data_IF_812625591436
#
_entry.id   IF_812625591436
#
_cell.length_a   1.000
_cell.length_b   1.000
_cell.length_c   1.000
_cell.angle_alpha   90.00
_cell.angle_beta   90.00
_cell.angle_gamma   90.00
#
_symmetry.space_group_name_H-M   'P 1'
#
loop_
_entity.id
_entity.type
_entity.pdbx_description
1 polymer ?
#
# COMPACT_ATOMS: atom_id res chain seq x y z
N UNK A 1 -46.17 -9.86 -18.52
CA UNK A 1 -46.46 -8.91 -17.40
C UNK A 1 -45.28 -8.76 -15.90
N UNK A 2 -45.06 -7.33 -16.49
CA UNK A 2 -44.19 -6.67 -15.57
C UNK A 2 -44.97 -6.63 -14.36
N UNK A 3 -44.35 -7.38 -12.80
CA UNK A 3 -44.84 -7.12 -11.82
C UNK A 3 -43.86 -5.35 -11.75
N UNK A 4 -44.93 -4.22 -11.20
CA UNK A 4 -43.56 -3.05 -10.81
C UNK A 4 -43.04 -3.66 -9.50
N UNK A 5 -41.89 -3.14 -10.12
CA UNK A 5 -40.35 -2.87 -8.81
C UNK A 5 -40.82 -2.75 -7.53
N UNK A 6 -41.89 -2.27 -6.57
CA UNK A 6 -42.58 -2.00 -5.58
C UNK A 6 -43.57 -3.11 -5.10
N UNK A 7 -44.06 -3.96 -5.88
CA UNK A 7 -44.31 -5.63 -5.55
C UNK A 7 -43.27 -6.56 -5.53
N UNK A 8 -42.41 -6.57 -5.86
CA UNK A 8 -40.89 -7.43 -5.78
C UNK A 8 -40.28 -6.97 -4.58
N UNK A 9 -40.66 -6.05 -3.96
CA UNK A 9 -39.86 -5.64 -2.38
C UNK A 9 -40.64 -5.93 -1.56
N UNK A 10 -42.41 -5.83 -1.86
CA UNK A 10 -42.83 -6.21 -0.46
C UNK A 10 -43.16 -8.12 -0.01
N UNK A 11 -42.52 -9.23 -1.60
CA UNK A 11 -42.09 -10.64 -1.45
C UNK A 11 -40.93 -11.03 -0.30
N UNK A 12 -40.09 -9.84 0.20
CA UNK A 12 -38.74 -10.82 0.98
C UNK A 12 -38.77 -9.62 2.35
N UNK A 13 -40.08 -9.11 2.81
CA UNK A 13 -39.97 -8.20 4.27
C UNK A 13 -39.59 -8.99 5.38
N UNK A 14 -40.15 -10.62 4.88
CA UNK A 14 -40.92 -11.53 5.87
C UNK A 14 -39.66 -12.59 6.03
N UNK A 15 -38.22 -12.51 5.46
CA UNK A 15 -37.62 -13.92 5.34
C UNK A 15 -36.62 -13.62 6.96
N UNK A 16 -36.73 -15.28 7.32
CA UNK A 16 -36.02 -15.02 9.07
C UNK A 16 -34.55 -14.98 8.85
N UNK A 17 -33.70 -14.23 9.79
CA UNK A 17 -32.63 -13.58 9.69
C UNK A 17 -32.03 -14.78 11.16
N UNK A 18 -31.61 -15.48 10.91
CA UNK A 18 -31.16 -16.37 11.66
C UNK A 18 -29.27 -16.09 11.94
N UNK A 19 -29.24 -15.20 11.62
CA UNK A 19 -28.07 -14.67 11.08
C UNK A 19 -28.04 -13.83 12.91
N UNK A 20 -28.73 -12.83 12.62
CA UNK A 20 -29.26 -12.62 14.25
C UNK A 20 -29.64 -13.16 15.18
N UNK A 21 -29.74 -14.08 15.36
CA UNK A 21 -30.08 -15.09 16.46
C UNK A 21 -29.40 -15.40 17.42
N UNK A 22 -29.98 -15.87 18.68
CA UNK A 22 -29.03 -15.77 19.81
C UNK A 22 -28.40 -17.07 19.82
N UNK A 23 -27.45 -17.26 19.99
CA UNK A 23 -26.12 -18.63 20.15
C UNK A 23 -26.26 -18.79 22.19
N UNK A 24 -26.74 -19.89 22.53
CA UNK A 24 -26.89 -20.66 23.66
C UNK A 24 -25.33 -20.98 24.15
N UNK A 25 -24.91 -21.28 23.06
CA UNK A 25 -23.09 -22.04 23.37
C UNK A 25 -21.92 -21.02 24.36
N UNK A 26 -22.30 -19.90 23.74
CA UNK A 26 -21.93 -19.15 24.98
C UNK A 26 -20.31 -18.17 24.14
N UNK A 27 -19.41 -19.09 23.15
CA UNK A 27 -18.57 -19.08 22.71
C UNK A 27 -18.28 -17.55 21.52
N UNK A 28 -17.42 -16.86 22.13
CA UNK A 28 -16.92 -15.63 20.92
C UNK A 28 -16.05 -16.33 19.78
N UNK A 29 -15.82 -15.59 19.12
CA UNK A 29 -15.49 -16.28 17.55
C UNK A 29 -14.70 -15.05 16.97
N UNK A 30 -13.41 -15.19 17.57
CA UNK A 30 -12.11 -14.21 16.84
C UNK A 30 -11.91 -13.97 15.77
N UNK A 31 -12.31 -14.70 14.43
CA UNK A 31 -12.32 -13.92 12.82
C UNK A 31 -13.42 -14.78 12.21
N UNK A 32 -13.93 -14.42 12.25
CA UNK A 32 -14.87 -14.90 11.08
C UNK A 32 -15.41 -13.64 9.76
N UNK A 33 -15.36 -14.25 8.31
CA UNK A 33 -15.59 -13.45 7.49
C UNK A 33 -15.76 -13.97 6.29
N UNK A 34 -15.10 -13.19 5.32
CA UNK A 34 -15.00 -13.56 3.48
C UNK A 34 -13.54 -14.25 3.58
N UNK A 35 -13.14 -15.05 2.79
CA UNK A 35 -11.39 -15.04 2.14
C UNK A 35 -11.78 -15.61 0.59
N UNK A 36 -10.34 -15.37 0.17
CA UNK A 36 -9.68 -15.85 -1.14
C UNK A 36 -10.69 -15.07 -2.16
N UNK A 37 -11.13 -13.88 -1.55
CA UNK A 37 -11.80 -13.25 -2.63
C UNK A 37 -10.29 -12.66 -3.75
N UNK A 38 -10.85 -12.53 -4.89
CA UNK A 38 -9.93 -11.92 -5.68
C UNK A 38 -10.63 -10.19 -6.12
N UNK A 39 -9.59 -9.24 -6.07
CA UNK A 39 -10.29 -7.76 -6.19
C UNK A 39 -9.09 -7.12 -6.73
N UNK A 40 -9.25 -6.07 -7.68
CA UNK A 40 -8.55 -5.08 -8.29
C UNK A 40 -8.12 -4.06 -6.98
N UNK A 41 -7.17 -3.92 -6.85
CA UNK A 41 -6.73 -3.06 -6.23
C UNK A 41 -5.38 -1.52 -6.35
N UNK A 42 -5.24 -0.67 -5.73
CA UNK A 42 -4.24 0.37 -6.15
C UNK A 42 -3.35 0.32 -4.99
N UNK A 43 -1.78 0.32 -5.37
CA UNK A 43 -0.69 -0.22 -4.31
C UNK A 43 -0.17 1.63 -4.66
N UNK A 44 0.34 1.77 -3.54
CA UNK A 44 1.28 2.82 -4.01
C UNK A 44 2.81 2.13 -4.59
N UNK A 45 3.37 3.17 -5.65
CA UNK A 45 4.63 2.99 -5.97
C UNK A 45 5.51 3.94 -6.33
N UNK A 46 6.45 3.64 -5.81
CA UNK A 46 7.77 5.16 -5.53
C UNK A 46 8.38 5.67 -7.13
N UNK A 47 7.86 4.71 -7.80
CA UNK A 47 8.45 5.59 -9.10
C UNK A 47 7.12 6.03 -10.23
N UNK A 48 6.03 5.46 -10.38
CA UNK A 48 4.88 5.22 -11.18
C UNK A 48 2.99 5.97 -9.96
N UNK A 49 3.96 6.69 -9.63
CA UNK A 49 2.88 6.73 -7.95
C UNK A 49 1.93 5.56 -7.60
N UNK A 50 1.54 5.24 -8.59
CA UNK A 50 0.42 4.11 -8.50
C UNK A 50 0.58 2.59 -9.55
N UNK A 51 0.62 1.43 -8.84
CA UNK A 51 0.39 0.11 -9.49
C UNK A 51 -0.45 -0.16 -9.58
N UNK A 52 -1.72 -0.70 -10.60
CA UNK A 52 -2.83 -1.71 -10.72
C UNK A 52 -2.75 -3.15 -10.41
N UNK A 53 -2.99 -3.73 -9.50
CA UNK A 53 -2.76 -4.88 -9.46
C UNK A 53 -4.45 -5.59 -9.02
N UNK A 54 -4.00 -7.08 -9.16
CA UNK A 54 -5.04 -8.04 -8.16
C UNK A 54 -4.66 -8.36 -7.19
N UNK A 55 -5.50 -8.12 -6.30
CA UNK A 55 -5.67 -8.98 -4.42
C UNK A 55 -5.81 -10.36 -4.51
N UNK A 56 -5.65 -10.82 -3.68
CA UNK A 56 -6.31 -12.15 -2.50
C UNK A 56 -6.75 -11.46 -2.04
N UNK A 57 -7.82 -11.05 -1.48
CA UNK A 57 -8.77 -10.21 -0.26
C UNK A 57 -9.51 -11.39 0.69
N UNK A 58 -9.02 -11.24 1.88
CA UNK A 58 -9.63 -11.68 3.13
C UNK A 58 -9.82 -10.43 3.86
N UNK A 59 -11.43 -11.06 4.71
CA UNK A 59 -11.90 -9.62 5.63
C UNK A 59 -12.83 -10.22 6.77
N UNK A 60 -12.40 -10.05 8.11
CA UNK A 60 -12.99 -10.75 9.18
C UNK A 60 -13.03 -9.53 10.01
N UNK A 61 -14.14 -9.96 11.06
CA UNK A 61 -14.45 -9.79 12.23
C UNK A 61 -14.53 -10.43 13.52
N UNK A 62 -14.44 -9.59 14.85
CA UNK A 62 -14.83 -10.98 15.61
C UNK A 62 -16.58 -10.44 16.25
N UNK A 63 -16.82 -12.26 16.26
CA UNK A 63 -18.64 -12.05 16.57
C UNK A 63 -18.25 -12.09 18.30
N UNK A 64 -19.30 -11.57 18.96
CA UNK A 64 -19.55 -11.53 20.09
C UNK A 64 -20.07 -13.35 20.52
N UNK A 65 -20.05 -13.97 21.13
CA UNK A 65 -20.68 -15.06 21.90
C UNK A 65 -22.36 -15.13 22.11
N UNK A 66 -22.72 -13.97 21.94
CA UNK A 66 -24.39 -14.19 21.64
C UNK A 66 -24.67 -13.92 20.46
N UNK A 67 -24.45 -13.93 19.40
CA UNK A 67 -24.39 -14.06 18.13
C UNK A 67 -24.50 -14.82 17.88
N UNK A 68 -25.50 -15.71 16.61
CA UNK A 68 -25.20 -16.80 15.82
C UNK A 68 -24.26 -16.95 14.53
N UNK A 69 -24.05 -15.67 14.08
CA UNK A 69 -23.24 -15.43 12.37
C UNK A 69 -23.14 -14.35 12.61
N UNK A 70 -22.54 -13.64 11.20
CA UNK A 70 -22.50 -12.74 10.54
C UNK A 70 -23.46 -12.30 9.26
N UNK A 71 -23.52 -11.49 8.81
CA UNK A 71 -23.52 -11.19 7.21
C UNK A 71 -22.67 -10.84 6.25
N UNK A 72 -22.75 -12.20 5.38
CA UNK A 72 -20.96 -12.47 4.46
C UNK A 72 -21.43 -11.22 3.21
N UNK A 73 -22.49 -10.83 2.95
CA UNK A 73 -22.85 -9.70 1.75
C UNK A 73 -22.65 -8.67 2.69
N UNK A 74 -22.70 -8.11 3.68
CA UNK A 74 -22.25 -6.92 3.79
C UNK A 74 -20.24 -7.01 3.99
N UNK A 75 -19.87 -7.85 3.50
CA UNK A 75 -18.29 -7.63 3.07
C UNK A 75 -18.25 -6.99 2.11
N UNK A 76 -18.84 -7.39 0.60
CA UNK A 76 -18.53 -7.49 -0.24
C UNK A 76 -19.44 -6.51 -0.72
N UNK A 77 -20.47 -5.69 -0.40
CA UNK A 77 -21.30 -4.14 -0.26
C UNK A 77 -20.37 -3.33 -0.02
N UNK A 78 -19.55 -3.31 1.27
CA UNK A 78 -18.43 -2.72 1.49
C UNK A 78 -17.49 -2.44 0.72
N UNK A 79 -16.56 -3.31 0.19
CA UNK A 79 -15.69 -3.81 -0.95
C UNK A 79 -16.02 -2.59 -2.52
N UNK A 80 -17.51 -3.37 -2.60
CA UNK A 80 -18.47 -2.18 -3.78
C UNK A 80 -18.55 -1.08 -3.76
N UNK A 81 -18.38 -0.41 -2.58
CA UNK A 81 -18.75 0.45 -2.01
C UNK A 81 -17.01 1.54 -1.83
N UNK A 82 -16.54 0.88 -2.08
CA UNK A 82 -14.99 1.25 -1.91
C UNK A 82 -14.13 0.74 -3.53
N UNK A 83 -14.59 0.32 -4.98
CA UNK A 83 -14.15 -0.07 -5.57
C UNK A 83 -13.77 0.91 -6.32
N UNK A 84 -11.61 0.84 -6.37
CA UNK A 84 -11.05 1.56 -7.01
C UNK A 84 -10.11 2.40 -5.80
N UNK A 85 -10.43 2.48 -4.63
CA UNK A 85 -10.18 3.17 -3.35
C UNK A 85 -9.84 1.88 -2.50
N UNK A 86 -9.36 0.96 -2.91
CA UNK A 86 -8.33 -0.24 -2.45
C UNK A 86 -6.57 0.39 -2.41
N UNK A 87 -6.71 1.17 -1.59
CA UNK A 87 -4.84 1.42 -0.92
C UNK A 87 -4.60 1.34 0.06
N UNK A 88 -3.65 1.33 0.99
CA UNK A 88 -3.49 1.49 2.34
C UNK A 88 -3.74 2.36 2.70
N UNK A 89 -3.58 3.87 2.32
CA UNK A 89 -4.07 5.00 2.95
C UNK A 89 -5.50 5.31 3.38
N UNK A 90 -6.56 4.19 2.40
CA UNK A 90 -7.87 4.30 2.55
C UNK A 90 -8.08 2.65 3.82
N UNK A 91 -7.26 2.15 3.91
CA UNK A 91 -7.30 0.74 5.00
C UNK A 91 -7.72 1.03 6.40
N UNK A 92 -7.36 2.26 6.94
CA UNK A 92 -8.49 2.80 8.21
C UNK A 92 -9.69 3.25 8.20
N UNK A 93 -9.93 3.59 7.19
CA UNK A 93 -11.37 3.84 6.80
C UNK A 93 -12.27 2.50 6.49
N UNK A 94 -11.90 1.81 5.38
CA UNK A 94 -12.40 0.68 5.28
C UNK A 94 -12.71 -0.52 6.61
N UNK A 95 -11.24 -0.54 7.53
CA UNK A 95 -11.47 -1.11 8.67
C UNK A 95 -12.88 -0.28 9.64
N UNK A 96 -12.69 0.75 9.66
CA UNK A 96 -13.99 1.61 10.37
C UNK A 96 -15.51 0.90 9.50
N UNK A 97 -15.38 1.10 8.44
CA UNK A 97 -16.79 0.82 7.73
C UNK A 97 -17.18 -0.63 8.28
N UNK A 98 -16.14 -1.94 8.16
CA UNK A 98 -16.60 -2.99 8.14
C UNK A 98 -17.25 -2.92 10.00
N UNK A 99 -16.14 -2.60 10.57
CA UNK A 99 -16.82 -2.68 12.11
C UNK A 99 -18.48 -1.83 12.23
N UNK A 100 -18.08 -0.37 11.79
CA UNK A 100 -19.64 -0.33 11.86
C UNK A 100 -20.82 -0.93 10.93
N UNK A 101 -20.69 -1.34 9.88
CA UNK A 101 -21.79 -2.02 9.17
C UNK A 101 -21.89 -3.58 9.54
N UNK A 102 -20.74 -3.78 10.33
CA UNK A 102 -20.78 -5.61 10.69
C UNK A 102 -21.34 -5.61 12.62
N UNK A 103 -21.40 -4.25 12.66
CA UNK A 103 -21.67 -4.00 14.64
C UNK A 103 -20.27 -5.05 15.35
N UNK A 104 -19.01 -5.04 14.90
CA UNK A 104 -18.26 -5.58 15.43
C UNK A 104 -17.07 -4.67 16.14
N UNK A 105 -16.30 -5.44 17.53
CA UNK A 105 -15.50 -4.89 18.07
C UNK A 105 -14.16 -5.06 17.48
N UNK A 106 -13.75 -5.55 16.44
CA UNK A 106 -12.88 -5.57 15.55
C UNK A 106 -12.70 -6.09 14.38
N UNK A 107 -12.11 -5.34 13.48
CA UNK A 107 -12.18 -5.63 12.15
C UNK A 107 -10.88 -5.93 11.59
N UNK A 108 -10.74 -6.69 10.54
CA UNK A 108 -9.42 -7.46 9.90
C UNK A 108 -8.95 -7.28 8.19
N UNK A 109 -8.40 -6.70 7.66
CA UNK A 109 -8.20 -6.80 6.17
C UNK A 109 -6.61 -7.60 5.89
N UNK A 110 -6.33 -8.19 4.85
CA UNK A 110 -5.88 -9.08 4.54
C UNK A 110 -5.63 -9.03 2.69
N UNK A 111 -4.64 -8.26 2.05
CA UNK A 111 -4.66 -8.27 1.17
C UNK A 111 -3.49 -9.07 0.65
N UNK A 112 -2.85 -9.83 -0.27
CA UNK A 112 -2.23 -10.41 -0.93
C UNK A 112 -1.62 -10.12 -2.33
N UNK A 113 -0.39 -9.66 -2.87
CA UNK A 113 -0.72 -9.19 -4.27
C UNK A 113 0.73 -9.22 -4.91
N UNK A 114 1.21 -9.74 -6.44
CA UNK A 114 1.97 -9.51 -6.78
C UNK A 114 2.37 -7.94 -7.26
N UNK A 115 4.18 -7.61 -6.88
CA UNK A 115 3.99 -6.27 -6.82
C UNK A 115 4.83 -6.46 -8.06
N UNK A 116 5.41 -5.36 -8.52
CA UNK A 116 6.12 -5.40 -9.69
C UNK A 116 7.25 -4.16 -9.77
N UNK A 117 8.81 -4.71 -10.29
CA UNK A 117 9.84 -3.57 -9.44
C UNK A 117 10.50 -3.13 -10.87
N UNK A 118 10.84 -2.16 -11.92
CA UNK A 118 11.49 -2.09 -12.97
C UNK A 118 13.08 -2.03 -12.17
N UNK A 119 13.61 -3.07 -12.86
CA UNK A 119 15.25 -3.28 -12.50
C UNK A 119 15.72 -3.34 -13.42
N UNK A 120 16.84 -2.72 -13.96
CA UNK A 120 18.46 -2.45 -14.47
C UNK A 120 19.08 -3.13 -14.78
N UNK A 121 19.33 -4.83 -15.29
CA UNK A 121 20.79 -5.09 -15.40
C UNK A 121 22.13 -4.67 -15.19
N UNK A 122 22.74 -4.90 -14.21
CA UNK A 122 23.93 -4.43 -13.87
C UNK A 122 25.09 -3.81 -14.68
N UNK A 123 24.89 -4.44 -16.02
CA UNK A 123 26.32 -4.21 -17.00
C UNK A 123 25.75 -3.51 -18.15
N UNK A 124 24.48 -4.23 -18.43
CA UNK A 124 23.64 -3.77 -20.31
C UNK A 124 22.99 -2.82 -20.29
N UNK A 125 22.66 -2.75 -18.58
CA UNK A 125 21.49 -1.56 -18.58
C UNK A 125 20.19 -1.89 -18.68
N UNK A 126 19.60 -3.12 -19.75
CA UNK A 126 18.54 -3.27 -19.80
C UNK A 126 17.49 -3.74 -18.73
N UNK A 127 16.56 -2.74 -19.25
CA UNK A 127 15.47 -2.97 -18.10
C UNK A 127 14.10 -4.32 -18.72
N UNK A 128 13.62 -4.58 -17.07
CA UNK A 128 12.66 -5.79 -16.80
C UNK A 128 12.12 -5.62 -16.11
N UNK A 129 10.47 -5.86 -15.63
CA UNK A 129 9.93 -6.25 -14.57
C UNK A 129 10.29 -7.36 -13.93
N UNK A 130 10.61 -7.38 -12.55
CA UNK A 130 10.40 -8.15 -11.20
C UNK A 130 9.23 -8.34 -10.34
N UNK A 131 8.92 -9.07 -10.00
CA UNK A 131 7.66 -9.77 -9.97
C UNK A 131 7.78 -10.03 -7.73
N UNK A 132 6.99 -9.10 -7.14
CA UNK A 132 7.60 -9.37 -5.54
C UNK A 132 6.04 -9.87 -4.89
N UNK A 133 6.10 -11.43 -4.06
CA UNK A 133 4.95 -11.63 -3.14
C UNK A 133 4.65 -10.60 -2.05
N UNK A 134 3.52 -9.35 -2.51
CA UNK A 134 3.27 -8.58 -0.85
C UNK A 134 2.15 -8.78 -0.08
N UNK A 135 2.24 -8.54 0.82
CA UNK A 135 0.73 -8.53 1.62
C UNK A 135 0.81 -7.71 2.76
N UNK A 136 -0.38 -7.03 2.74
CA UNK A 136 -0.70 -5.63 3.71
C UNK A 136 -1.81 -6.51 4.50
N UNK A 137 -1.66 -6.42 5.90
CA UNK A 137 -2.30 -7.22 6.86
C UNK A 137 -2.84 -5.76 7.63
N UNK A 138 -4.18 -5.48 7.56
CA UNK A 138 -4.45 -4.42 9.09
C UNK A 138 -5.63 -4.59 9.72
N UNK A 139 -5.67 -4.20 11.25
CA UNK A 139 -6.59 -4.80 11.64
C UNK A 139 -7.00 -3.40 12.93
N UNK A 140 -8.11 -3.23 12.93
CA UNK A 140 -8.51 -2.13 13.87
C UNK A 140 -9.21 -2.82 14.96
N UNK A 141 -8.94 -2.80 16.35
CA UNK A 141 -9.55 -2.34 17.71
C UNK A 141 -9.85 -0.69 18.40
N UNK A 142 -11.21 -0.98 18.23
CA UNK A 142 -11.49 0.36 19.13
C UNK A 142 -10.81 1.74 17.89
N UNK A 143 -10.10 3.05 18.39
CA UNK A 143 -9.16 3.53 17.67
C UNK A 143 -8.19 3.33 17.45
N UNK A 144 -7.48 1.99 17.76
CA UNK A 144 -5.99 1.44 17.49
C UNK A 144 -6.04 1.00 15.87
N UNK A 145 -5.59 1.07 14.90
CA UNK A 145 -4.87 0.77 14.03
C UNK A 145 -3.77 0.00 13.91
N UNK A 146 -3.45 -1.68 14.06
CA UNK A 146 -2.41 -1.94 13.25
C UNK A 146 -1.66 -2.44 12.11
N UNK A 147 -1.25 -2.07 11.55
CA UNK A 147 -0.66 -2.77 10.05
C UNK A 147 0.77 -3.04 9.83
N UNK A 148 0.71 -4.49 9.17
CA UNK A 148 1.65 -4.91 9.01
C UNK A 148 2.09 -5.25 7.65
N UNK A 149 3.52 -5.10 6.83
CA UNK A 149 3.39 -5.03 5.41
C UNK A 149 4.82 -6.37 5.78
N UNK A 150 4.00 -7.31 4.47
CA UNK A 150 5.02 -8.56 4.75
C UNK A 150 5.58 -8.45 3.34
N UNK A 151 6.63 -8.99 2.80
CA UNK A 151 7.13 -9.02 1.11
C UNK A 151 7.96 -10.47 0.98
N UNK A 152 7.85 -10.69 0.06
CA UNK A 152 8.81 -11.99 -0.12
C UNK A 152 9.87 -11.45 -1.62
N UNK A 153 10.79 -11.56 -0.89
CA UNK A 153 12.52 -11.39 -1.47
C UNK A 153 13.11 -12.56 -2.20
N UNK A 154 12.78 -12.77 -3.22
CA UNK A 154 14.08 -13.70 -3.99
C UNK A 154 15.41 -13.16 -4.60
N UNK A 155 16.07 -13.67 -3.92
CA UNK A 155 17.53 -13.66 -3.84
C UNK A 155 18.44 -14.47 -4.09
N UNK A 156 19.69 -14.55 -4.55
CA UNK A 156 20.34 -15.42 -5.06
C UNK A 156 21.38 -15.91 -3.67
N UNK A 157 21.86 -16.74 -2.85
CA UNK A 157 22.55 -17.38 -1.96
C UNK A 157 23.81 -18.90 -2.68
N UNK A 158 24.92 -18.32 -2.27
CA UNK A 158 26.47 -19.27 -2.51
C UNK A 158 26.96 -19.32 -1.19
N UNK A 159 27.09 -21.02 -1.05
CA UNK A 159 27.89 -21.77 0.52
C UNK A 159 29.08 -21.40 0.20
N UNK A 160 29.13 -20.59 1.46
CA UNK A 160 30.92 -20.45 1.83
C UNK A 160 31.58 -21.63 1.93
N UNK A 161 30.52 -22.31 2.78
CA UNK A 161 31.47 -24.16 2.75
C UNK A 161 31.97 -24.80 1.59
N UNK A 162 31.05 -24.84 0.69
CA UNK A 162 31.62 -25.30 -0.24
C UNK A 162 32.44 -24.37 -1.43
N UNK A 163 32.35 -23.23 -1.43
CA UNK A 163 33.38 -22.52 -1.86
C UNK A 163 35.01 -23.03 -1.23
N UNK A 164 34.83 -22.81 0.08
CA UNK A 164 36.36 -23.13 1.03
C UNK A 164 36.90 -24.65 0.76
N UNK A 165 36.08 -25.88 0.48
CA UNK A 165 36.57 -27.03 0.51
C UNK A 165 36.34 -27.21 -1.55
N UNK A 166 35.59 -26.94 -2.26
CA UNK A 166 35.81 -27.03 -3.26
C UNK A 166 37.33 -26.39 -4.21
N UNK A 167 37.34 -27.48 -5.62
CA UNK A 167 38.62 -26.23 -5.95
C UNK A 167 38.04 -25.91 -7.00
N UNK A 168 36.77 -26.39 -7.43
CA UNK A 168 36.51 -25.92 -8.79
C UNK A 168 34.97 -24.98 -8.62
N UNK A 169 34.74 -24.55 -7.52
CA UNK A 169 33.44 -23.64 -7.36
C UNK A 169 32.83 -24.23 -6.46
N UNK A 170 31.72 -23.49 -6.67
CA UNK A 170 30.84 -23.37 -4.97
C UNK A 170 29.29 -23.59 -5.67
N UNK A 171 27.90 -24.34 -4.73
CA UNK A 171 26.92 -24.76 -5.40
C UNK A 171 25.92 -22.62 -4.55
N UNK A 172 25.15 -22.74 -5.63
CA UNK A 172 24.46 -21.42 -5.31
C UNK A 172 22.85 -22.05 -5.77
N UNK A 173 22.09 -21.62 -4.90
CA UNK A 173 20.70 -21.51 -5.16
C UNK A 173 19.85 -19.97 -4.94
N UNK A 174 18.59 -20.52 -4.65
CA UNK A 174 17.72 -19.56 -4.81
C UNK A 174 17.09 -19.41 -3.46
N UNK A 175 17.51 -18.34 -2.78
CA UNK A 175 16.97 -18.00 -1.67
C UNK A 175 15.30 -17.04 -1.53
N UNK A 176 14.39 -17.38 -0.88
CA UNK A 176 13.49 -17.13 -0.40
C UNK A 176 13.05 -16.09 0.66
N UNK A 177 13.42 -15.11 0.47
CA UNK A 177 13.40 -14.04 2.41
C UNK A 177 12.07 -13.55 2.75
N UNK A 178 11.49 -14.03 3.54
CA UNK A 178 10.21 -13.13 3.73
C UNK A 178 10.42 -12.13 5.11
N UNK A 179 9.69 -11.36 4.63
CA UNK A 179 9.96 -10.31 5.82
C UNK A 179 8.89 -9.51 6.05
N UNK A 180 8.51 -9.31 7.14
CA UNK A 180 7.13 -8.88 7.88
C UNK A 180 7.39 -7.44 8.73
N UNK A 181 7.39 -6.53 8.66
CA UNK A 181 7.43 -4.96 8.89
C UNK A 181 6.50 -4.58 10.04
N UNK A 182 6.81 -3.69 11.25
CA UNK A 182 5.72 -2.81 11.75
C UNK A 182 6.40 -1.64 11.95
N UNK A 183 5.53 -0.67 11.18
CA UNK A 183 6.88 0.44 11.45
C UNK A 183 5.38 1.53 12.16
N UNK A 184 5.79 2.78 12.60
CA UNK A 184 5.24 3.72 12.37
C UNK A 184 5.05 4.78 11.22
N UNK A 185 6.18 5.00 10.84
CA UNK A 185 6.18 5.56 9.60
C UNK A 185 5.43 4.54 8.24
N UNK A 186 5.53 5.31 7.18
CA UNK A 186 5.40 4.36 5.92
C UNK A 186 6.58 3.96 5.41
N UNK A 187 6.72 2.83 5.08
CA UNK A 187 7.26 1.72 4.44
C UNK A 187 7.44 1.47 3.04
N UNK A 188 8.18 1.99 2.27
CA UNK A 188 8.18 1.52 1.05
C UNK A 188 7.91 0.08 0.41
N UNK A 189 7.95 -0.49 -0.16
CA UNK A 189 7.90 -2.01 -0.26
C UNK A 189 9.31 -1.74 -1.15
N UNK A 190 9.98 -1.06 -2.30
CA UNK A 190 11.04 -1.00 -3.14
C UNK A 190 12.65 -0.45 -1.93
N UNK A 191 11.99 -0.55 -0.79
CA UNK A 191 12.79 0.25 -0.02
C UNK A 191 13.27 -1.71 0.83
N UNK A 192 12.52 -2.12 1.15
CA UNK A 192 12.37 -3.86 1.49
C UNK A 192 12.69 -4.22 1.19
N UNK A 193 13.01 -4.42 -0.39
CA UNK A 193 13.07 -5.58 -1.00
C UNK A 193 14.70 -5.02 -1.29
N UNK A 194 15.45 -3.62 -1.39
CA UNK A 194 16.43 -3.18 -1.77
C UNK A 194 17.43 -3.22 -0.75
N UNK A 195 16.76 -3.56 0.42
CA UNK A 195 17.66 -3.62 2.04
C UNK A 195 18.36 -5.25 1.84
N UNK A 196 17.09 -6.30 1.69
CA UNK A 196 17.37 -7.54 1.37
C UNK A 196 18.17 -7.92 0.52
N UNK A 197 18.33 -7.36 -0.64
CA UNK A 197 19.09 -7.61 -2.12
C UNK A 197 20.57 -7.16 -1.68
N UNK A 198 20.50 -5.95 -1.17
CA UNK A 198 21.92 -5.63 -0.78
C UNK A 198 22.86 -6.47 0.23
N UNK A 199 21.84 -8.05 0.83
CA UNK A 199 22.65 -8.61 2.48
C UNK A 199 22.69 -9.98 1.62
N UNK A 200 22.16 -9.98 0.22
CA UNK A 200 22.18 -11.59 -0.19
C UNK A 200 23.38 -11.39 -1.17
N UNK A 201 23.93 -12.85 -1.54
CA UNK A 201 25.57 -12.97 -2.34
C UNK A 201 24.97 -12.16 -3.96
N UNK A 202 23.75 -12.36 -4.11
CA UNK A 202 23.38 -11.23 -5.44
C UNK A 202 21.99 -11.30 -5.94
N UNK A 203 21.28 -10.37 -5.97
CA UNK A 203 19.96 -9.96 -6.58
C UNK A 203 19.94 -10.79 -7.95
N UNK A 204 18.00 -10.82 -7.70
CA UNK A 204 17.78 -11.43 -9.25
C UNK A 204 16.87 -10.44 -10.35
N UNK A 205 17.62 -11.13 -11.45
CA UNK A 205 16.91 -10.41 -12.36
C UNK A 205 15.76 -10.85 -13.16
N UNK A 206 14.85 -10.41 -14.14
CA UNK A 206 14.10 -11.31 -15.07
C UNK A 206 14.93 -10.87 -16.50
N UNK A 207 15.39 -10.10 -16.49
CA UNK A 207 16.11 -10.02 -18.04
C UNK A 207 17.70 -10.03 -17.59
N UNK A 208 18.96 -10.52 -18.24
CA UNK A 208 20.25 -10.57 -18.42
C UNK A 208 20.85 -11.08 -19.69
N UNK A 209 21.78 -10.11 -19.82
CA UNK A 209 22.61 -10.70 -21.34
C UNK A 209 24.29 -11.16 -20.90
N UNK A 210 24.75 -11.77 -22.09
CA UNK A 210 25.92 -12.98 -21.22
C UNK A 210 26.78 -12.46 -20.16
N UNK A 211 27.06 -10.39 -20.58
CA UNK A 211 27.84 -9.65 -19.89
C UNK A 211 27.16 -9.64 -18.75
N UNK A 212 26.27 -9.28 -18.10
CA UNK A 212 25.46 -9.29 -17.13
C UNK A 212 25.36 -10.45 -16.08
N UNK A 213 25.12 -11.62 -17.46
CA UNK A 213 25.29 -13.23 -16.41
C UNK A 213 26.74 -13.50 -15.98
N UNK A 214 27.63 -12.90 -16.64
CA UNK A 214 28.94 -12.42 -15.96
C UNK A 214 29.15 -12.54 -14.67
N UNK A 215 28.60 -10.89 -14.78
CA UNK A 215 28.69 -10.36 -13.17
C UNK A 215 27.84 -10.59 -11.86
N UNK A 216 27.08 -10.81 -12.60
CA UNK A 216 26.13 -11.46 -11.45
C UNK A 216 26.44 -12.57 -11.52
N UNK A 217 27.10 -13.75 -11.51
CA UNK A 217 27.82 -14.93 -11.39
C UNK A 217 28.92 -14.71 -10.61
N UNK A 218 29.86 -13.59 -10.88
CA UNK A 218 31.00 -13.45 -9.74
C UNK A 218 30.96 -12.52 -8.81
N UNK A 219 30.06 -11.55 -9.01
CA UNK A 219 29.40 -11.14 -8.08
C UNK A 219 28.78 -12.52 -6.50
N UNK A 220 27.83 -12.97 -6.64
CA UNK A 220 27.77 -14.12 -6.27
C UNK A 220 28.84 -15.36 -5.44
N UNK A 221 29.57 -15.50 -6.76
CA UNK A 221 31.02 -16.15 -5.83
C UNK A 221 31.92 -15.53 -5.03
N UNK A 222 32.05 -13.58 -5.02
CA UNK A 222 32.94 -13.48 -4.97
C UNK A 222 31.78 -12.86 -3.11
N UNK A 223 30.58 -12.96 -2.95
CA UNK A 223 30.17 -12.43 -1.86
C UNK A 223 29.01 -13.55 -0.98
N UNK A 224 29.87 -15.03 -0.54
CA UNK A 224 29.27 -15.76 -0.32
C UNK A 224 28.14 -15.90 1.02
N UNK A 225 27.42 -16.12 1.23
CA UNK A 225 26.41 -15.89 2.53
C UNK A 225 25.74 -17.59 2.65
N UNK A 226 25.55 -17.77 4.32
CA UNK A 226 25.07 -18.75 5.12
C UNK A 226 23.74 -17.87 5.09
N UNK A 227 22.48 -18.99 5.06
CA UNK A 227 21.35 -18.69 5.34
C UNK A 227 21.04 -17.42 7.23
N UNK A 228 22.03 -18.06 8.04
CA UNK A 228 22.26 -17.53 8.45
C UNK A 228 22.57 -15.57 8.74
N UNK A 229 23.58 -15.43 7.63
CA UNK A 229 24.07 -14.63 7.75
C UNK A 229 22.87 -13.71 6.97
N UNK A 230 22.65 -13.92 5.58
CA UNK A 230 21.60 -13.60 5.32
C UNK A 230 20.32 -13.24 5.71
N UNK A 231 20.04 -13.68 7.05
CA UNK A 231 18.37 -13.11 7.63
C UNK A 231 18.97 -12.11 8.69
N UNK A 232 20.48 -12.28 9.62
CA UNK A 232 21.02 -11.24 10.34
C UNK A 232 21.21 -10.02 9.60
N UNK A 233 21.88 -10.03 8.56
CA UNK A 233 22.34 -8.91 8.12
C UNK A 233 21.00 -7.91 7.29
N UNK A 234 20.01 -8.82 6.94
CA UNK A 234 18.85 -8.23 6.42
C UNK A 234 17.99 -7.40 7.89
N UNK A 235 18.18 -8.00 8.95
CA UNK A 235 17.73 -7.62 10.04
C UNK A 235 18.21 -6.45 10.45
N UNK A 236 19.76 -6.13 10.11
CA UNK A 236 20.68 -5.29 10.62
C UNK A 236 19.99 -3.45 9.72
N UNK A 237 19.65 -4.26 8.40
CA UNK A 237 19.61 -3.40 7.29
C UNK A 237 18.20 -2.35 7.25
N UNK A 238 17.37 -3.40 7.72
CA UNK A 238 15.82 -3.56 7.63
C UNK A 238 15.42 -2.45 8.98
N UNK A 239 16.14 -2.68 10.23
CA UNK A 239 16.30 -1.56 11.36
C UNK A 239 16.30 -0.24 11.32
N UNK A 240 17.07 -0.56 10.18
CA UNK A 240 17.42 1.19 9.46
C UNK A 240 16.47 1.92 8.84
N UNK A 241 15.46 1.87 8.31
CA UNK A 241 14.26 1.95 8.11
C UNK A 241 13.39 3.05 9.14
N UNK A 242 13.03 4.18 8.55
CA UNK A 242 12.06 4.82 9.61
C UNK A 242 11.08 4.08 10.33
N UNK A 243 11.01 4.68 11.33
CA UNK A 243 9.91 3.91 12.39
C UNK A 243 9.61 2.78 12.83
N UNK A 244 10.51 1.61 12.07
CA UNK A 244 11.05 0.33 12.28
C UNK A 244 10.96 -0.13 13.74
N UNK A 245 9.76 -0.84 14.23
CA UNK A 245 9.06 -1.08 15.38
C UNK A 245 9.24 -2.61 15.72
N UNK A 246 8.96 -3.37 14.75
CA UNK A 246 9.00 -4.59 15.04
C UNK A 246 9.51 -5.24 13.60
N UNK A 247 10.09 -6.36 13.31
CA UNK A 247 10.67 -7.18 12.28
C UNK A 247 10.39 -8.79 12.60
N UNK A 248 10.10 -9.43 11.91
CA UNK A 248 10.16 -11.09 11.81
C UNK A 248 10.71 -11.21 10.37
N UNK A 249 12.24 -11.74 10.32
CA UNK A 249 12.56 -12.05 8.65
C UNK A 249 13.41 -13.54 8.75
N UNK A 250 13.07 -13.96 7.66
CA UNK A 250 13.07 -15.62 7.48
C UNK A 250 13.34 -15.76 6.18
N UNK A 251 14.41 -17.07 5.76
CA UNK A 251 15.05 -16.85 4.74
C UNK A 251 15.03 -18.47 4.52
N UNK A 252 14.55 -18.96 3.53
CA UNK A 252 14.78 -20.65 3.45
C UNK A 252 15.76 -20.15 1.50
N UNK A 253 17.01 -21.27 2.04
CA UNK A 253 17.51 -21.66 1.03
C UNK A 253 17.34 -23.14 0.30
N UNK A 254 16.66 -22.88 -0.99
CA UNK A 254 16.65 -24.53 -1.91
C UNK A 254 17.73 -24.48 -1.80
N UNK A 255 18.63 -25.30 -1.32
CA UNK A 255 20.05 -25.84 -1.56
C UNK A 255 19.59 -27.12 -2.66
N UNK A 256 20.86 -26.66 -3.64
CA UNK A 256 20.90 -27.38 -4.93
C UNK A 256 21.72 -28.85 -5.20
N UNK A 257 22.15 -29.06 -3.80
CA UNK A 257 22.80 -30.28 -3.62
C UNK A 257 22.06 -30.96 -2.58
N UNK A 258 21.25 -30.38 -2.24
CA UNK A 258 20.06 -31.48 -0.82
C UNK A 258 18.93 -31.75 -1.32
N UNK A 259 18.33 -32.42 -0.78
CA UNK A 259 16.91 -32.62 -0.52
C UNK A 259 16.16 -31.92 0.30
N UNK A 260 16.52 -31.17 1.19
CA UNK A 260 16.05 -30.23 2.03
C UNK A 260 16.46 -28.60 1.60
N UNK A 261 15.59 -27.73 2.44
CA UNK A 261 15.73 -26.72 2.22
C UNK A 261 16.74 -26.06 3.63
N UNK A 262 17.85 -24.94 3.65
CA UNK A 262 18.35 -24.72 5.14
C UNK A 262 17.40 -23.41 4.87
N UNK A 263 17.01 -23.20 6.67
CA UNK A 263 16.13 -22.00 7.22
C UNK A 263 16.88 -21.40 8.35
N UNK A 264 16.28 -20.16 7.73
CA UNK A 264 16.82 -19.47 9.59
C UNK A 264 15.85 -18.24 9.83
N UNK A 265 15.56 -17.83 10.73
CA UNK A 265 14.39 -16.94 11.04
C UNK A 265 15.10 -16.17 12.48
N UNK A 266 14.61 -14.61 12.20
CA UNK A 266 15.09 -13.69 13.52
C UNK A 266 13.80 -12.72 13.53
N UNK A 267 13.04 -12.83 15.16
CA UNK A 267 12.00 -11.48 15.45
C UNK A 267 12.84 -10.60 15.96
N UNK A 268 13.05 -9.68 15.73
CA UNK A 268 13.21 -8.25 16.74
C UNK A 268 12.36 -7.23 16.33
N UNK A 269 12.48 -6.71 17.89
CA UNK A 269 11.51 -5.41 18.49
C UNK A 269 11.99 -4.46 18.95
N UNK A 270 12.22 -3.41 18.72
CA UNK A 270 12.49 -2.00 19.40
C UNK A 270 12.28 -2.35 20.65
N UNK A 271 11.11 -2.74 21.65
CA UNK A 271 10.41 -3.21 22.82
C UNK A 271 11.54 -3.98 23.32
N UNK A 272 12.24 -4.80 22.64
CA UNK A 272 13.29 -5.52 23.71
C UNK A 272 14.56 -4.96 24.36
N UNK A 273 14.83 -3.52 23.74
CA UNK A 273 15.80 -2.77 24.29
C UNK A 273 15.07 -1.94 25.49
N UNK A 274 13.84 -1.66 25.28
CA UNK A 274 13.64 -0.51 26.12
C UNK A 274 12.43 -0.41 27.14
N UNK A 275 11.42 -2.22 27.21
CA UNK A 275 10.80 -2.98 28.00
C UNK A 275 9.74 -1.88 28.27
N UNK A 276 8.99 -1.42 27.14
CA UNK A 276 7.37 -0.78 26.67
C UNK A 276 7.06 -1.27 25.78
N UNK A 277 5.61 -1.93 26.09
CA UNK A 277 4.65 -2.25 25.30
C UNK A 277 3.72 -1.10 25.06
N UNK A 278 4.11 0.10 23.85
CA UNK A 278 3.12 0.92 23.18
C UNK A 278 3.00 0.06 21.97
N UNK A 279 1.38 0.11 22.14
CA UNK A 279 0.94 -0.58 20.95
C UNK A 279 0.94 0.30 19.61
N UNK A 280 1.70 0.00 19.27
CA UNK A 280 1.65 0.86 17.53
C UNK A 280 0.62 1.28 16.98
N UNK A 281 0.45 2.34 16.89
CA UNK A 281 -0.23 3.16 15.90
C UNK A 281 -0.26 3.66 14.79
N UNK A 282 -0.46 2.85 13.40
CA UNK A 282 -0.26 3.09 12.18
C UNK A 282 -1.02 4.05 11.70
N UNK A 283 -0.01 5.43 11.28
CA UNK A 283 -0.43 6.76 9.98
C UNK A 283 0.00 6.15 8.93
N UNK A 284 -1.47 6.06 8.04
CA UNK A 284 -1.04 5.94 6.40
C UNK A 284 -0.25 7.44 5.79
N UNK A 285 0.35 7.21 5.27
CA UNK A 285 1.08 8.29 4.15
C UNK A 285 0.49 9.16 4.07
N UNK A 286 0.39 10.39 3.97
CA UNK A 286 -0.59 11.74 4.02
C UNK A 286 -0.16 11.64 2.01
N UNK A 287 -1.19 12.14 1.84
CA UNK A 287 -1.92 12.28 0.10
C UNK A 287 -0.55 12.84 -0.39
N UNK A 288 0.28 12.82 -1.44
CA UNK A 288 1.29 14.16 -1.38
C UNK A 288 -0.07 15.19 -2.39
N UNK A 289 0.36 16.28 -1.43
CA UNK A 289 -0.30 17.33 -1.91
C UNK A 289 -0.80 17.85 -2.97
N UNK A 290 0.06 17.48 -4.28
CA UNK A 290 0.04 17.43 -6.12
C UNK A 290 -0.88 16.78 -6.41
N UNK A 291 -1.18 15.44 -5.47
CA UNK A 291 -1.92 14.26 -6.29
C UNK A 291 -3.60 14.40 -6.38
N UNK A 292 -3.93 15.28 -5.54
CA UNK A 292 -5.97 15.28 -5.37
C UNK A 292 -5.93 16.03 -6.88
N UNK A 293 -7.38 15.91 -7.44
CA UNK A 293 -7.43 16.47 -8.44
C UNK A 293 -7.96 17.73 -7.95
N UNK A 294 -8.40 18.88 -8.01
CA UNK A 294 -8.90 19.81 -7.64
C UNK A 294 -10.37 19.71 -7.14
N UNK A 295 -11.02 19.32 -7.42
CA UNK A 295 -12.25 18.84 -6.82
C UNK A 295 -12.58 18.55 -5.88
N UNK A 296 -11.81 17.26 -5.26
CA UNK A 296 -11.17 16.86 -4.41
C UNK A 296 -10.72 17.19 -3.35
N UNK A 297 -9.73 17.91 -3.53
CA UNK A 297 -9.10 18.67 -2.77
C UNK A 297 -9.49 20.23 -2.23
N UNK A 298 -10.29 20.37 -3.14
CA UNK A 298 -11.58 21.51 -2.33
C UNK A 298 -12.25 20.63 -1.19
N UNK A 299 -13.51 20.01 -2.11
CA UNK A 299 -13.84 19.25 -0.92
C UNK A 299 -13.57 19.33 0.20
N UNK A 300 -12.44 18.49 0.32
CA UNK A 300 -11.43 17.86 1.93
C UNK A 300 -11.03 19.80 2.56
N UNK A 301 -10.61 20.63 1.59
CA UNK A 301 -10.74 21.91 2.12
C UNK A 301 -11.88 22.75 3.24
N UNK A 302 -12.63 22.69 2.21
CA UNK A 302 -14.01 22.85 3.16
C UNK A 302 -14.66 21.94 3.89
N UNK A 303 -14.61 20.67 3.82
CA UNK A 303 -15.33 20.15 5.05
C UNK A 303 -14.62 19.87 6.31
N UNK A 304 -12.97 19.97 6.13
CA UNK A 304 -11.51 20.55 7.46
C UNK A 304 -11.99 21.19 8.31
N UNK A 305 -12.82 22.85 7.18
CA UNK A 305 -13.50 23.94 7.80
C UNK A 305 -14.45 23.89 7.99
N UNK A 306 -15.40 22.96 7.97
CA UNK A 306 -16.58 22.93 8.61
C UNK A 306 -17.93 23.65 7.71
N UNK A 307 -17.13 24.14 6.71
CA UNK A 307 -18.19 24.65 5.47
C UNK A 307 -19.19 23.81 5.20
N UNK A 308 -20.54 24.24 4.99
CA UNK A 308 -21.33 23.06 3.74
C UNK A 308 -21.19 23.48 2.14
N UNK A 309 -21.35 22.98 1.14
CA UNK A 309 -21.65 23.38 0.42
C UNK A 309 -22.39 24.76 -0.42
N UNK A 310 -23.07 24.68 0.39
CA UNK A 310 -23.72 25.98 0.09
C UNK A 310 -23.30 27.47 0.94
N UNK A 311 -22.81 27.39 1.77
CA UNK A 311 -22.07 28.17 2.41
C UNK A 311 -20.82 28.42 1.58
N UNK A 312 -19.82 27.52 1.76
CA UNK A 312 -18.55 27.97 0.22
C UNK A 312 -18.90 28.18 -0.98
N UNK A 313 -20.54 27.65 -1.74
CA UNK A 313 -20.74 28.80 -2.64
C UNK A 313 -20.66 30.27 -2.38
N UNK A 314 -21.48 30.24 -1.63
CA UNK A 314 -22.09 31.62 -1.15
C UNK A 314 -21.04 32.52 -1.41
N UNK A 315 -19.27 32.11 -0.21
CA UNK A 315 -17.95 32.88 -0.84
C UNK A 315 -17.60 32.78 -1.97
N UNK A 316 -17.76 31.93 -2.39
CA UNK A 316 -16.89 31.72 -4.12
C UNK A 316 -18.05 32.12 -5.21
N UNK A 317 -19.01 32.95 -4.48
CA UNK A 317 -20.01 33.91 -5.86
C UNK A 317 -20.33 32.79 -7.14
N UNK A 318 -20.87 31.54 -6.55
CA UNK A 318 -21.15 30.45 -7.17
C UNK A 318 -22.38 29.83 -6.98
N UNK A 319 -23.21 28.80 -7.70
CA UNK A 319 -24.27 28.01 -6.70
C UNK A 319 -23.89 26.82 -6.53
N UNK A 320 -24.18 26.61 -5.27
CA UNK A 320 -24.24 25.63 -4.46
C UNK A 320 -24.04 23.96 -5.60
N UNK A 321 -24.96 23.92 -6.61
CA UNK A 321 -25.06 23.12 -7.96
C UNK A 321 -23.67 23.21 -8.75
N UNK A 322 -22.85 24.09 -8.69
CA UNK A 322 -21.96 25.01 -9.85
C UNK A 322 -20.90 24.01 -8.96
N UNK A 323 -20.51 24.51 -7.26
CA UNK A 323 -19.71 24.01 -6.65
C UNK A 323 -19.36 22.28 -6.88
N UNK A 324 -20.60 21.99 -6.44
CA UNK A 324 -20.77 20.26 -6.42
C UNK A 324 -20.67 19.56 -7.68
N UNK A 325 -20.57 20.39 -8.74
CA UNK A 325 -19.65 19.86 -10.20
C UNK A 325 -18.52 20.12 -10.30
N UNK A 326 -17.93 21.22 -9.07
CA UNK A 326 -16.22 21.25 -9.45
C UNK A 326 -15.83 20.68 -8.96
N UNK A 327 -16.24 19.84 -7.54
CA UNK A 327 -16.05 19.19 -6.11
C UNK A 327 -16.27 17.71 -6.90
N UNK A 328 -16.69 17.50 -8.45
CA UNK A 328 -17.09 16.18 -8.58
C UNK A 328 -16.08 16.09 -10.00
N UNK A 329 -14.80 17.07 -10.15
CA UNK A 329 -14.14 16.99 -11.33
C UNK A 329 -15.12 17.25 -12.80
N UNK A 330 -16.03 18.02 -13.15
CA UNK A 330 -16.49 17.70 -13.87
C UNK A 330 -16.67 19.44 -14.27
N UNK A 331 -16.54 20.36 -13.82
CA UNK A 331 -16.46 21.23 -14.02
C UNK A 331 -15.33 22.45 -13.56
N UNK A 332 -15.52 23.59 -13.96
CA UNK A 332 -13.81 24.63 -13.41
C UNK A 332 -14.32 25.54 -12.90
N UNK A 333 -13.56 26.39 -12.04
CA UNK A 333 -13.88 27.50 -11.07
C UNK A 333 -13.50 28.62 -12.37
N UNK A 334 -13.81 29.97 -12.14
CA UNK A 334 -13.51 30.40 -12.96
C UNK A 334 -12.19 31.61 -12.53
N UNK A 335 -11.39 32.41 -12.56
CA UNK A 335 -10.01 32.78 -12.42
C UNK A 335 -10.30 33.73 -10.79
N UNK A 336 -11.50 34.39 -10.40
CA UNK A 336 -11.81 35.14 -9.65
C UNK A 336 -12.62 34.30 -8.47
N UNK A 337 -13.08 33.48 -8.68
CA UNK A 337 -13.31 31.87 -8.00
C UNK A 337 -12.23 31.61 -6.92
N UNK A 338 -10.88 30.97 -7.96
CA UNK A 338 -10.17 30.53 -7.69
C UNK A 338 -9.11 31.96 -6.67
N UNK A 339 -9.31 33.01 -7.02
CA UNK A 339 -8.78 34.02 -6.27
C UNK A 339 -9.47 34.30 -4.79
N UNK A 340 -10.77 33.76 -4.49
CA UNK A 340 -11.80 33.32 -3.70
C UNK A 340 -11.16 32.76 -2.96
N UNK A 341 -11.26 31.25 -2.93
CA UNK A 341 -10.45 30.26 -2.23
C UNK A 341 -8.72 30.73 -1.81
N UNK A 342 -8.42 31.20 -3.04
CA UNK A 342 -6.74 31.53 -2.13
C UNK A 342 -6.95 32.31 -1.23
N UNK A 343 -7.80 33.63 -0.80
CA UNK A 343 -7.94 34.32 0.26
C UNK A 343 -8.33 33.76 1.23
N UNK A 344 -9.66 32.59 1.50
CA UNK A 344 -10.27 31.77 1.87
C UNK A 344 -9.42 31.04 2.58
N UNK A 345 -8.53 30.26 2.22
CA UNK A 345 -7.37 28.98 2.42
C UNK A 345 -6.31 30.15 3.40
N UNK A 346 -5.65 31.23 2.44
CA UNK A 346 -4.62 32.21 3.30
C UNK A 346 -3.18 31.30 2.48
N UNK A 347 -3.96 30.88 1.22
CA UNK A 347 -2.87 30.50 0.72
C UNK A 347 -2.71 31.35 -1.08
N UNK A 348 -1.76 31.40 -1.38
CA UNK A 348 -0.79 31.90 -2.62
C UNK A 348 -1.92 31.35 -4.01
N UNK A 349 -2.11 32.69 -4.51
CA UNK A 349 -3.08 32.76 -5.55
C UNK A 349 -2.40 31.36 -6.47
N UNK A 350 -1.11 31.54 -7.01
CA UNK A 350 -0.68 30.51 -8.09
C UNK A 350 -0.68 29.63 -7.46
N UNK A 351 -0.30 29.10 -6.45
CA UNK A 351 -1.04 27.43 -5.84
C UNK A 351 -1.98 26.93 -6.31
N UNK A 352 -3.17 27.88 -5.58
CA UNK A 352 -4.41 26.94 -5.79
C UNK A 352 -4.63 27.08 -7.42
N UNK A 353 -4.44 28.51 -8.40
CA UNK A 353 -5.03 28.15 -9.56
C UNK A 353 -4.07 27.08 -10.30
N UNK A 354 -2.77 26.81 -10.21
CA UNK A 354 -2.00 25.68 -10.82
C UNK A 354 -3.02 24.52 -10.53
N UNK A 355 -3.07 23.95 -9.07
CA UNK A 355 -4.08 22.71 -9.03
C UNK A 355 -5.04 23.29 -9.57
N UNK A 356 -5.87 24.00 -9.65
CA UNK A 356 -7.00 23.78 -10.64
C UNK A 356 -6.50 23.80 -12.01
N UNK A 357 -5.52 23.47 -12.22
CA UNK A 357 -5.02 23.58 -14.04
C UNK A 357 -5.13 24.65 -14.92
N UNK A 358 -5.05 25.56 -13.77
CA UNK A 358 -4.79 27.26 -14.59
C UNK A 358 -3.50 27.92 -14.55
N UNK A 359 -3.13 28.32 -15.51
CA UNK A 359 -1.73 28.75 -15.33
C UNK A 359 -2.15 30.45 -15.19
N UNK A 360 -1.79 31.27 -14.19
CA UNK A 360 -1.66 32.60 -13.68
C UNK A 360 -1.21 33.25 -15.37
N UNK A 361 -1.77 34.37 -15.44
CA UNK A 361 -1.28 35.26 -16.98
C UNK A 361 -0.21 35.87 -16.82
N UNK A 362 0.75 36.13 -15.91
CA UNK A 362 1.59 36.69 -15.43
C UNK A 362 2.95 35.41 -15.23
N UNK A 363 2.35 34.35 -14.74
CA UNK A 363 3.27 32.95 -15.23
C UNK A 363 3.44 32.95 -16.47
N UNK A 364 2.42 33.15 -17.52
CA UNK A 364 2.36 32.57 -18.64
C UNK A 364 3.57 33.60 -19.26
N UNK A 365 3.35 34.45 -19.31
CA UNK A 365 4.53 35.68 -19.54
C UNK A 365 5.92 35.68 -18.84
N UNK A 366 6.03 34.88 -17.93
CA UNK A 366 7.25 34.21 -17.11
C UNK A 366 7.60 32.83 -18.14
N UNK A 367 6.77 31.67 -18.37
CA UNK A 367 7.50 30.72 -18.87
C UNK A 367 7.79 31.16 -20.62
N UNK A 368 7.08 32.06 -20.79
CA UNK A 368 7.22 31.78 -22.57
C UNK A 368 8.70 32.98 -22.55
N UNK A 369 9.08 33.55 -21.77
CA UNK A 369 10.67 34.33 -21.72
C UNK A 369 11.37 32.94 -21.61
N UNK A 370 11.42 32.18 -20.81
CA UNK A 370 12.24 31.50 -20.25
C UNK A 370 11.65 29.99 -20.77
N UNK A 371 11.11 29.82 -22.07
CA UNK A 371 10.44 28.75 -22.32
C UNK A 371 11.79 27.19 -22.60
N UNK A 372 13.13 27.69 -22.81
CA UNK A 372 14.14 27.02 -23.15
C UNK A 372 14.95 26.45 -21.85
N UNK A 373 14.70 27.08 -20.74
CA UNK A 373 15.20 27.05 -19.46
C UNK A 373 13.74 25.94 -18.83
N UNK A 374 13.42 26.21 -18.93
CA UNK A 374 11.75 25.72 -18.87
C UNK A 374 11.87 24.41 -18.60
N UNK A 375 12.03 24.05 -20.29
CA UNK A 375 12.01 22.52 -20.87
C UNK A 375 13.35 21.71 -20.33
N UNK A 376 14.33 22.36 -20.47
CA UNK A 376 15.45 21.56 -19.93
C UNK A 376 15.21 21.57 -18.52
N UNK A 377 14.80 22.36 -17.64
CA UNK A 377 14.38 21.94 -15.86
C UNK A 377 13.06 20.94 -16.04
N UNK A 378 12.34 20.83 -17.34
CA UNK A 378 10.69 19.70 -17.11
C UNK A 378 12.10 18.28 -17.72
N UNK A 379 12.83 18.29 -18.88
CA UNK A 379 13.31 17.39 -18.76
C UNK A 379 14.72 16.59 -17.96
N UNK A 380 15.07 17.44 -16.89
CA UNK A 380 15.86 17.28 -15.88
C UNK A 380 15.20 16.41 -14.91
N UNK A 381 13.82 16.01 -14.51
CA UNK A 381 13.19 15.80 -13.84
C UNK A 381 12.53 14.28 -14.31
N UNK A 382 12.13 14.00 -15.64
CA UNK A 382 11.68 13.19 -15.99
C UNK A 382 12.52 12.10 -16.57
N UNK A 383 13.81 12.16 -16.30
CA UNK A 383 14.79 11.32 -16.39
C UNK A 383 15.49 10.55 -14.94
#
# INVERSE_FOLDING_TARGET
>A
MNLGHDAQTALFTDLPDHAAEHDDRALAIDKVGIKDLSYPVQVLDRSNQVQHTVARVNLYVSLPHHFKGTHMSRFIEILNARRGEMTIRNMPSILTDIQLRLEADDAHIELTFPYFISKRAPVSGVESLMEYGCTFKASKRGPHVDFLLAVRVPVTSLCPCSKAVSERGAHNQRSLVDVEIRSSDFVWIEEVVAAVERCASAPLFALLKREDEKYVTELAYDNPKFVEDLVRDSVIELRKLPGTRWLRVSAENQESIHNHSAFAQIEWSDEDEDGVQERLHFQPPAAPEEELEFGTWLRQQRSGRGFSQQELADHLGVSAAHLSRVESGEKRLSEDALRRVADLLGQAFDEVALRAGVVPADMVSIIARHAQDFREWVAARQG
#
